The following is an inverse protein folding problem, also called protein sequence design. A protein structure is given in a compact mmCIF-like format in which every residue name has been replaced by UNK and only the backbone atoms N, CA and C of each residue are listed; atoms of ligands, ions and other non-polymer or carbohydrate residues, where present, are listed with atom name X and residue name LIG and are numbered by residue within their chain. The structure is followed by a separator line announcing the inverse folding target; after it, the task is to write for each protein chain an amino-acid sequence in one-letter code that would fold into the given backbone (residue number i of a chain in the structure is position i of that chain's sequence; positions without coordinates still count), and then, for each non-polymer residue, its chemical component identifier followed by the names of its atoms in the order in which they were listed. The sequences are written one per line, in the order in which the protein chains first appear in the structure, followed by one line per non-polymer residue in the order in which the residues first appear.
data_IF_319600904167
#
_entry.id   IF_319600904167
#
_cell.length_a   1.000
_cell.length_b   1.000
_cell.length_c   1.000
_cell.angle_alpha   90.00
_cell.angle_beta   90.00
_cell.angle_gamma   90.00
#
_symmetry.space_group_name_H-M   'P 1'
#
loop_
_entity.id
_entity.type
_entity.pdbx_description
1 polymer ?
#
# COMPACT_ATOMS: atom_id res chain seq x y z
N UNK A 1 29.39 -14.16 16.72
CA UNK A 1 29.32 -13.19 15.50
C UNK A 1 29.02 -14.31 14.47
N UNK A 2 28.09 -14.63 13.39
CA UNK A 2 27.80 -15.24 12.19
C UNK A 2 28.79 -14.30 11.28
N UNK A 3 29.28 -15.25 10.51
CA UNK A 3 30.23 -14.33 9.63
C UNK A 3 29.02 -14.21 8.38
N UNK A 4 28.74 -13.04 8.02
CA UNK A 4 27.80 -12.55 6.93
C UNK A 4 28.05 -13.05 5.49
N UNK A 5 27.55 -14.07 5.22
CA UNK A 5 27.54 -14.76 3.87
C UNK A 5 27.37 -13.85 2.76
N UNK A 6 28.21 -13.84 2.25
CA UNK A 6 28.43 -13.07 0.46
C UNK A 6 26.98 -13.67 -0.34
N UNK A 7 26.33 -13.25 -0.65
CA UNK A 7 25.13 -13.16 -1.23
C UNK A 7 25.15 -13.18 -3.02
N UNK A 8 26.32 -11.80 -3.23
CA UNK A 8 26.01 -11.23 -4.20
C UNK A 8 27.54 -11.01 -4.70
N UNK A 9 27.85 -11.14 -5.77
CA UNK A 9 29.03 -10.19 -6.10
C UNK A 9 28.93 -9.40 -7.48
N UNK A 10 29.14 -7.93 -7.08
CA UNK A 10 29.18 -7.34 -8.24
C UNK A 10 30.10 -7.34 -9.37
N UNK A 11 30.30 -7.20 -10.35
CA UNK A 11 30.86 -7.46 -11.42
C UNK A 11 30.71 -6.41 -12.67
N UNK A 12 32.18 -6.13 -13.29
CA UNK A 12 31.58 -5.18 -14.71
C UNK A 12 30.64 -4.85 -15.30
N UNK A 13 30.68 -5.82 -15.81
CA UNK A 13 29.41 -6.07 -16.62
C UNK A 13 27.88 -6.10 -15.91
N UNK A 14 27.71 -5.66 -14.67
CA UNK A 14 26.60 -5.36 -14.44
C UNK A 14 26.47 -3.49 -14.20
N UNK A 15 27.03 -3.19 -14.63
CA UNK A 15 26.91 -1.56 -14.20
C UNK A 15 26.23 -1.15 -15.27
N UNK A 16 26.05 -1.60 -16.58
CA UNK A 16 25.09 -1.43 -17.92
C UNK A 16 23.90 -2.32 -17.39
N UNK A 17 23.36 -2.82 -16.28
CA UNK A 17 22.31 -4.06 -16.04
C UNK A 17 21.68 -3.13 -15.46
N UNK A 18 21.50 -2.17 -14.59
CA UNK A 18 20.45 -1.36 -13.56
C UNK A 18 21.08 -2.68 -12.46
N UNK A 19 19.95 -2.46 -11.56
CA UNK A 19 19.53 -4.06 -10.18
C UNK A 19 19.02 -5.09 -11.25
N UNK A 20 18.69 -5.20 -12.57
CA UNK A 20 18.35 -6.87 -12.71
C UNK A 20 19.62 -7.97 -12.38
N UNK A 21 18.89 -8.55 -11.60
CA UNK A 21 19.57 -10.11 -10.75
C UNK A 21 20.57 -9.65 -10.20
N UNK A 22 20.24 -8.02 -8.86
CA UNK A 22 21.11 -8.02 -7.66
C UNK A 22 20.01 -7.94 -6.82
N UNK A 23 20.08 -9.02 -5.60
CA UNK A 23 19.31 -8.36 -4.66
C UNK A 23 19.68 -7.74 -3.55
N UNK A 24 18.34 -6.88 -3.80
CA UNK A 24 17.97 -5.73 -3.13
C UNK A 24 17.61 -6.00 -1.41
N UNK A 25 16.60 -6.95 -1.64
CA UNK A 25 15.93 -6.95 -0.20
C UNK A 25 15.48 -8.85 -0.26
N UNK A 26 14.52 -9.06 1.16
CA UNK A 26 13.61 -9.66 1.63
C UNK A 26 12.36 -9.20 1.22
N UNK A 27 11.47 -9.80 0.48
CA UNK A 27 9.65 -9.63 0.19
C UNK A 27 9.29 -11.18 0.80
N UNK A 28 8.33 -10.79 2.11
CA UNK A 28 7.65 -11.61 2.47
C UNK A 28 5.98 -11.70 2.23
N UNK A 29 5.54 -10.70 1.71
CA UNK A 29 4.82 -10.54 1.32
C UNK A 29 4.23 -11.34 0.13
N UNK A 30 4.90 -11.92 -0.95
CA UNK A 30 4.46 -12.14 -2.16
C UNK A 30 5.50 -12.27 -2.61
N UNK A 31 5.37 -13.48 -3.92
CA UNK A 31 6.58 -13.37 -4.99
C UNK A 31 5.84 -14.00 -6.33
N UNK A 32 6.37 -14.16 -7.97
CA UNK A 32 5.77 -14.80 -8.67
C UNK A 32 7.05 -15.87 -8.96
N UNK A 33 6.21 -16.62 -9.56
CA UNK A 33 6.77 -17.97 -9.99
C UNK A 33 6.39 -17.82 -11.94
N UNK A 34 7.71 -18.23 -12.28
CA UNK A 34 7.29 -18.14 -13.78
C UNK A 34 6.13 -19.34 -14.26
N UNK A 35 5.64 -20.27 -13.57
CA UNK A 35 5.16 -21.23 -13.92
C UNK A 35 3.62 -21.45 -13.13
N UNK A 36 4.05 -20.94 -11.89
CA UNK A 36 3.08 -21.03 -11.33
C UNK A 36 1.85 -19.55 -10.63
N UNK A 37 2.87 -18.55 -11.09
CA UNK A 37 1.80 -17.24 -10.97
C UNK A 37 2.53 -16.85 -9.90
N UNK A 38 1.55 -15.44 -9.58
CA UNK A 38 1.59 -14.65 -7.94
C UNK A 38 1.00 -15.45 -7.24
N UNK A 39 1.65 -14.74 -6.51
CA UNK A 39 1.63 -15.33 -4.62
C UNK A 39 1.63 -14.64 -3.36
N UNK A 40 0.22 -14.51 -2.44
CA UNK A 40 0.24 -13.92 -1.74
C UNK A 40 0.51 -14.18 -0.09
N UNK A 41 1.65 -14.15 0.53
CA UNK A 41 1.92 -14.68 2.06
C UNK A 41 1.89 -16.30 1.64
N UNK A 42 1.87 -16.98 0.16
CA UNK A 42 1.87 -18.18 0.28
C UNK A 42 0.99 -18.83 -0.74
N UNK A 43 -0.23 -18.10 -0.46
CA UNK A 43 -1.41 -18.35 -1.69
C UNK A 43 -1.40 -18.09 -3.09
N UNK A 44 -1.56 -18.81 -3.64
CA UNK A 44 -1.89 -18.26 -5.03
C UNK A 44 -3.07 -17.37 -5.35
N UNK A 45 -2.77 -16.19 -5.76
CA UNK A 45 -3.71 -15.13 -6.36
C UNK A 45 -5.28 -15.45 -6.89
N UNK A 46 -4.97 -16.79 -7.33
CA UNK A 46 -6.48 -17.12 -7.82
C UNK A 46 -7.17 -17.84 -7.02
N UNK A 47 -6.80 -18.30 -5.66
CA UNK A 47 -7.23 -18.49 -4.52
C UNK A 47 -8.07 -17.69 -3.91
N UNK A 48 -7.55 -16.48 -4.00
CA UNK A 48 -8.05 -15.18 -3.31
C UNK A 48 -8.89 -14.37 -4.30
N UNK A 49 -9.04 -14.53 -5.42
CA UNK A 49 -10.21 -13.46 -6.11
C UNK A 49 -11.20 -13.55 -5.41
N UNK A 50 -12.29 -14.48 -4.60
CA UNK A 50 -13.03 -14.94 -4.51
C UNK A 50 -13.56 -14.60 -2.80
N UNK A 51 -12.19 -13.73 -2.37
CA UNK A 51 -12.25 -13.12 -0.82
C UNK A 51 -13.09 -11.72 -1.31
N UNK A 52 -13.18 -11.20 0.30
CA UNK A 52 -13.23 -9.97 -0.18
C UNK A 52 -12.13 -9.08 0.17
N UNK A 53 -11.93 -7.58 -0.24
CA UNK A 53 -10.93 -7.35 -0.62
C UNK A 53 -10.18 -6.82 0.85
N UNK A 54 -10.52 -6.84 1.44
CA UNK A 54 -10.09 -6.57 3.01
C UNK A 54 -10.12 -7.36 3.61
N UNK A 55 -9.75 -8.40 3.38
CA UNK A 55 -9.40 -9.92 3.74
C UNK A 55 -8.41 -10.85 3.09
N UNK A 56 -7.76 -9.68 1.69
CA UNK A 56 -6.75 -9.76 1.41
C UNK A 56 -5.59 -8.40 1.92
N UNK A 57 -6.13 -7.27 2.12
CA UNK A 57 -5.18 -6.49 2.98
C UNK A 57 -5.10 -6.89 4.40
N UNK A 58 -5.95 -7.66 4.96
CA UNK A 58 -5.68 -8.42 5.78
C UNK A 58 -4.46 -9.38 6.08
N UNK A 59 -4.97 -10.52 5.31
CA UNK A 59 -3.46 -11.24 5.00
C UNK A 59 -2.38 -10.45 5.04
N UNK A 60 -2.06 -9.53 4.30
CA UNK A 60 -0.78 -9.13 3.70
C UNK A 60 -0.51 -8.09 4.91
N UNK A 61 -0.93 -7.55 5.69
CA UNK A 61 -0.47 -6.89 7.25
C UNK A 61 -0.16 -7.48 8.32
N UNK A 62 -1.29 -9.28 8.18
CA UNK A 62 -1.17 -9.70 8.83
C UNK A 62 -0.07 -11.56 9.16
N UNK A 63 -0.26 -11.62 8.04
CA UNK A 63 0.57 -12.90 7.46
C UNK A 63 -0.20 -14.11 7.30
N UNK A 64 -1.43 -13.85 8.13
CA UNK A 64 -2.59 -14.58 7.31
C UNK A 64 -3.98 -14.27 7.42
N UNK A 65 -4.67 -15.85 7.03
CA UNK A 65 -6.13 -14.97 6.50
C UNK A 65 -6.76 -14.92 7.90
N UNK A 66 -7.96 -13.49 8.11
CA UNK A 66 -8.45 -13.76 8.95
C UNK A 66 -9.46 -14.75 9.24
N UNK A 67 -9.93 -15.08 10.08
CA UNK A 67 -11.65 -15.64 10.47
C UNK A 67 -12.25 -14.79 10.06
N UNK A 68 -13.85 -15.31 10.20
CA UNK A 68 -15.07 -14.45 9.86
C UNK A 68 -14.97 -13.61 11.15
N UNK A 69 -14.85 -13.49 12.28
CA UNK A 69 -15.34 -12.75 13.41
C UNK A 69 -13.95 -11.41 13.26
N UNK A 70 -12.60 -12.43 12.42
CA UNK A 70 -11.47 -10.76 12.38
C UNK A 70 -11.85 -10.31 11.48
N UNK A 71 -12.49 -10.54 10.17
CA UNK A 71 -12.94 -10.30 8.75
C UNK A 71 -13.72 -8.94 9.55
N UNK A 72 -14.61 -9.55 9.94
CA UNK A 72 -15.77 -8.40 9.95
C UNK A 72 -15.21 -7.21 11.31
N UNK A 73 -14.55 -7.06 12.18
CA UNK A 73 -14.03 -6.70 13.06
C UNK A 73 -12.97 -5.68 12.09
N UNK A 74 -12.35 -6.42 11.31
CA UNK A 74 -11.07 -5.58 10.53
C UNK A 74 -12.24 -4.35 9.53
N UNK A 75 -12.97 -4.78 8.64
CA UNK A 75 -14.12 -4.59 7.94
C UNK A 75 -14.42 -3.04 8.91
N UNK A 76 -14.74 -3.25 9.99
CA UNK A 76 -15.97 -2.38 11.05
C UNK A 76 -14.62 -0.89 11.03
N UNK A 77 -12.82 -1.42 11.67
CA UNK A 77 -11.86 -0.45 11.53
C UNK A 77 -11.92 -0.04 10.63
N UNK A 78 -11.76 -0.78 9.56
CA UNK A 78 -11.33 0.31 8.09
C UNK A 78 -12.22 1.38 8.05
N UNK A 79 -13.98 1.22 8.12
CA UNK A 79 -14.77 1.91 7.45
C UNK A 79 -14.69 2.96 8.69
N UNK A 80 -14.51 2.45 10.22
CA UNK A 80 -14.42 3.83 10.70
C UNK A 80 -13.04 4.72 10.67
N UNK A 81 -11.83 4.18 10.40
CA UNK A 81 -11.03 5.18 9.84
C UNK A 81 -11.27 5.97 8.64
N UNK A 82 -11.75 5.47 7.61
CA UNK A 82 -11.93 5.87 6.36
C UNK A 82 -13.10 7.01 6.40
N UNK A 83 -13.76 7.06 7.53
CA UNK A 83 -14.92 8.07 7.82
C UNK A 83 -14.21 10.05 7.16
N UNK A 84 -13.46 9.95 7.98
CA UNK A 84 -13.24 11.53 7.48
C UNK A 84 -11.83 11.34 7.03
N UNK A 85 -11.52 12.43 6.72
CA UNK A 85 -10.18 12.96 5.92
C UNK A 85 -9.81 14.26 7.07
N UNK A 86 -8.50 14.22 7.93
CA UNK A 86 -7.74 14.60 8.92
C UNK A 86 -7.49 16.28 8.34
N UNK A 87 -8.11 17.36 9.16
CA UNK A 87 -8.08 18.61 8.59
C UNK A 87 -6.98 19.08 8.31
N UNK A 88 -5.94 19.17 8.44
CA UNK A 88 -4.65 19.05 8.23
C UNK A 88 -4.18 19.21 6.33
N UNK A 89 -4.80 17.65 6.46
CA UNK A 89 -4.65 17.22 4.83
C UNK A 89 -5.44 17.80 3.67
N UNK A 90 -7.05 17.70 4.56
CA UNK A 90 -7.92 19.04 3.85
C UNK A 90 -7.41 20.07 3.27
N UNK A 91 -7.06 20.70 4.33
CA UNK A 91 -5.91 22.17 4.04
C UNK A 91 -5.47 22.48 3.00
N UNK A 92 -4.67 21.36 2.69
CA UNK A 92 -3.72 21.10 1.87
C UNK A 92 -4.20 21.30 0.66
N UNK A 93 -5.22 19.48 0.74
CA UNK A 93 -6.04 19.55 -0.63
C UNK A 93 -6.99 20.68 -1.03
N UNK A 94 -7.05 21.96 -0.11
CA UNK A 94 -8.42 23.06 -0.92
C UNK A 94 -7.35 23.98 -1.41
N UNK A 95 -5.87 23.76 -0.52
CA UNK A 95 -4.82 24.73 -1.28
C UNK A 95 -4.40 24.80 -2.65
N UNK A 96 -5.28 23.62 -2.88
CA UNK A 96 -4.43 22.93 -4.88
C UNK A 96 -5.69 24.08 -5.79
N UNK A 97 -4.82 24.57 -6.88
CA UNK A 97 -5.89 25.06 -7.84
C UNK A 97 -6.24 24.05 -8.51
N UNK A 98 -7.26 24.20 -8.88
CA UNK A 98 -8.20 22.87 -9.28
C UNK A 98 -7.91 23.21 -11.01
N UNK A 99 -7.18 21.94 -11.56
CA UNK A 99 -7.01 22.60 -12.92
C UNK A 99 -5.25 23.01 -13.45
N UNK A 100 -4.49 22.85 -12.71
CA UNK A 100 -2.87 23.05 -12.48
C UNK A 100 -1.97 21.45 -11.71
N UNK A 101 -1.61 21.01 -12.93
CA UNK A 101 -0.71 20.11 -12.44
C UNK A 101 -1.40 18.99 -12.72
N UNK A 102 -0.76 17.67 -12.63
CA UNK A 102 -0.92 16.55 -12.93
C UNK A 102 -1.99 15.91 -12.11
N UNK A 103 -3.04 15.07 -11.96
CA UNK A 103 -3.53 14.58 -11.23
C UNK A 103 -3.18 13.70 -10.09
N UNK A 104 -1.76 12.96 -10.52
CA UNK A 104 -1.21 12.15 -9.94
C UNK A 104 -0.12 12.29 -8.83
N UNK A 105 0.08 14.29 -9.33
CA UNK A 105 1.26 15.13 -8.09
C UNK A 105 0.14 15.44 -7.22
N UNK A 106 -1.30 15.75 -7.41
CA UNK A 106 -2.26 15.57 -6.17
C UNK A 106 -2.30 14.77 -5.27
N UNK A 107 -2.45 13.53 -6.14
CA UNK A 107 -2.45 12.79 -5.19
C UNK A 107 -1.30 12.21 -4.11
N UNK A 108 0.14 12.52 -4.76
CA UNK A 108 1.24 12.66 -3.83
C UNK A 108 1.02 13.52 -2.88
N UNK A 109 0.78 14.64 -3.09
CA UNK A 109 1.04 15.68 -2.28
C UNK A 109 -0.30 15.21 -0.90
N UNK A 110 -1.62 14.34 -1.20
CA UNK A 110 -2.31 13.99 -0.73
C UNK A 110 -1.87 13.12 0.30
N UNK A 111 -1.47 11.62 -0.15
CA UNK A 111 -0.93 11.13 0.64
C UNK A 111 -0.14 11.44 1.64
N UNK A 112 1.02 12.43 1.18
CA UNK A 112 1.97 13.24 2.08
C UNK A 112 1.50 13.58 3.03
N UNK A 113 0.55 14.35 2.61
CA UNK A 113 -0.25 14.92 4.05
C UNK A 113 -1.60 14.51 4.54
N UNK A 114 -1.87 13.46 4.45
CA UNK A 114 -1.88 12.11 5.90
C UNK A 114 -1.55 11.64 6.15
N UNK A 115 -0.01 11.05 5.76
CA UNK A 115 0.95 11.00 6.65
C UNK A 115 1.19 12.00 7.46
N UNK A 116 1.61 13.09 7.29
CA UNK A 116 2.44 14.27 8.35
C UNK A 116 0.88 14.75 9.19
N UNK A 117 -0.50 14.98 8.34
CA UNK A 117 -1.04 15.10 9.85
C UNK A 117 -1.92 14.46 10.74
N UNK A 118 -1.73 13.15 10.56
CA UNK A 118 -1.87 12.59 12.30
C UNK A 118 -0.58 10.85 12.24
N UNK A 119 0.66 11.28 12.10
CA UNK A 119 1.56 10.19 12.52
C UNK A 119 0.99 9.12 13.43
N UNK A 120 0.64 7.84 13.16
CA UNK A 120 0.94 7.20 14.44
C UNK A 120 1.83 6.58 15.22
N UNK A 121 2.96 6.53 14.40
CA UNK A 121 4.52 6.06 14.48
C UNK A 121 4.55 4.41 14.35
N UNK A 122 3.20 3.70 14.45
CA UNK A 122 3.19 2.25 13.50
C UNK A 122 3.00 2.04 12.41
N UNK A 123 3.90 1.51 11.82
CA UNK A 123 3.50 1.57 9.99
C UNK A 123 2.28 0.70 9.29
N UNK A 124 1.91 -0.26 10.79
CA UNK A 124 1.05 -1.03 10.45
C UNK A 124 -0.50 0.09 10.06
N UNK A 125 -0.61 0.49 11.06
CA UNK A 125 -1.38 1.33 11.99
C UNK A 125 -1.91 2.67 10.43
N UNK A 126 -0.48 3.19 10.80
CA UNK A 126 -0.35 4.43 9.53
C UNK A 126 -0.67 3.56 7.85
N UNK A 127 -0.50 2.62 7.86
CA UNK A 127 -1.28 1.79 6.66
C UNK A 127 -2.67 1.68 6.53
N UNK A 128 -2.76 1.14 7.34
CA UNK A 128 -4.41 1.15 7.31
C UNK A 128 -5.23 2.36 7.59
N UNK A 129 -4.68 3.69 7.89
CA UNK A 129 -5.29 4.77 8.02
C UNK A 129 -5.10 5.45 6.52
N UNK A 130 -4.42 5.32 5.52
CA UNK A 130 -3.49 5.16 4.32
C UNK A 130 -5.04 4.41 3.54
N UNK A 131 -5.18 3.09 3.67
CA UNK A 131 -6.08 2.32 2.87
C UNK A 131 -7.29 2.80 3.12
N UNK A 132 -7.87 3.04 4.45
CA UNK A 132 -9.30 3.39 4.69
C UNK A 132 -9.66 5.05 4.09
N UNK A 133 -8.87 5.68 4.05
CA UNK A 133 -8.89 7.01 3.66
C UNK A 133 -8.84 7.39 1.91
N UNK A 134 -8.28 6.37 1.22
CA UNK A 134 -7.58 6.92 -0.06
C UNK A 134 -8.93 6.37 -0.70
N UNK A 135 -10.31 6.16 -0.68
CA UNK A 135 -11.62 6.23 -1.14
C UNK A 135 -12.03 7.61 -1.50
N UNK A 136 -12.02 8.79 0.01
CA UNK A 136 -12.16 9.80 -0.01
C UNK A 136 -11.26 10.75 -0.76
N UNK A 137 -9.95 10.37 -0.46
CA UNK A 137 -8.98 11.01 -1.29
C UNK A 137 -8.69 11.55 -2.55
N UNK A 138 -9.14 10.00 -3.40
CA UNK A 138 -9.29 9.53 -4.79
C UNK A 138 -10.50 10.87 -5.44
N UNK A 139 -11.72 10.58 -4.40
CA UNK A 139 -12.86 11.26 -4.96
C UNK A 139 -12.81 12.97 -4.71
N UNK A 140 -11.35 13.52 -3.94
CA UNK A 140 -11.21 15.12 -3.97
C UNK A 140 -10.07 14.95 -4.82
N UNK A 141 -9.39 14.37 -5.19
CA UNK A 141 -8.11 14.53 -6.46
C UNK A 141 -8.71 14.65 -7.64
N UNK A 142 -9.91 13.75 -7.75
CA UNK A 142 -10.29 13.16 -9.36
C UNK A 142 -11.79 13.11 -8.90
N UNK A 143 -12.45 14.68 -8.79
CA UNK A 143 -13.70 14.99 -8.93
C UNK A 143 -14.83 14.81 -10.43
N UNK A 144 -15.71 14.04 -10.00
CA UNK A 144 -15.92 13.46 -10.98
C UNK A 144 -17.19 14.53 -11.51
N UNK A 145 -16.47 15.43 -12.63
CA UNK A 145 -17.67 15.84 -13.48
C UNK A 145 -19.01 15.55 -13.60
N UNK A 146 -20.21 16.36 -12.22
CA UNK A 146 -21.04 15.77 -12.74
C UNK A 146 -21.73 16.75 -13.85
N UNK A 147 -22.04 15.59 -15.00
CA UNK A 147 -23.04 16.17 -16.42
C UNK A 147 -24.14 16.54 -15.88
#
# INVERSE_FOLDING_TARGET
MSEDEVLFNIKESNLDSGLRGVPVGTCETSYVDPLEGVHYVGYPVEDLVNLEEEDVVYLLLNKELPTPEQSEKFRSELAMRGETLPTGALRVLESLTPGSGHPMDWLAIGIMALGTAEPTGDAKSDSMNLIARMPELMARVFPTKRR
#
